data_IF_398014126006
#
_entry.id   IF_398014126006
#
_cell.length_a   1.000
_cell.length_b   1.000
_cell.length_c   1.000
_cell.angle_alpha   90.00
_cell.angle_beta   90.00
_cell.angle_gamma   90.00
#
_symmetry.space_group_name_H-M   'P 1'
#
loop_
_entity.id
_entity.type
_entity.pdbx_description
1 polymer ?
#
# COMPACT_ATOMS: atom_id res chain seq x y z
N UNK A 1 -6.33 56.01 48.28
CA UNK A 1 -6.66 54.81 48.53
C UNK A 1 -6.44 54.01 47.30
N UNK A 2 -5.79 52.88 47.28
CA UNK A 2 -5.80 52.23 46.07
C UNK A 2 -7.04 51.56 45.69
N UNK A 3 -7.49 51.45 44.04
CA UNK A 3 -8.29 51.08 43.68
C UNK A 3 -7.87 49.83 42.98
N UNK A 4 -7.75 48.56 42.86
CA UNK A 4 -7.07 47.75 41.83
C UNK A 4 -8.47 47.33 41.31
N UNK A 5 -8.52 47.83 40.01
CA UNK A 5 -9.18 47.17 38.83
C UNK A 5 -9.02 46.07 38.47
N UNK A 6 -9.96 44.86 38.81
CA UNK A 6 -9.71 43.70 38.03
C UNK A 6 -10.08 43.20 37.09
N UNK A 7 -9.12 43.17 35.91
CA UNK A 7 -9.03 43.21 34.59
C UNK A 7 -9.33 41.34 34.34
N UNK A 8 -10.57 41.30 34.51
CA UNK A 8 -11.02 39.88 34.28
C UNK A 8 -11.40 39.82 32.44
N UNK A 9 -10.24 39.36 32.40
CA UNK A 9 -9.76 38.34 31.02
C UNK A 9 -11.25 37.59 30.39
N UNK A 10 -12.45 38.30 30.07
CA UNK A 10 -13.25 37.01 29.46
C UNK A 10 -12.15 36.44 28.41
N UNK A 11 -11.81 35.60 28.49
CA UNK A 11 -11.71 34.69 27.34
C UNK A 11 -12.76 34.18 26.65
N UNK A 12 -12.43 34.83 25.08
CA UNK A 12 -13.81 34.24 24.52
C UNK A 12 -13.15 32.87 24.06
N UNK A 13 -14.06 31.85 24.22
CA UNK A 13 -14.13 30.50 23.79
C UNK A 13 -14.40 30.80 22.23
N UNK A 14 -13.14 30.36 21.49
CA UNK A 14 -12.98 30.54 20.19
C UNK A 14 -13.97 29.00 19.66
N UNK A 15 -15.30 29.26 19.38
CA UNK A 15 -16.30 28.04 19.09
C UNK A 15 -15.76 28.05 16.91
N UNK A 16 -14.66 27.39 16.32
CA UNK A 16 -14.78 26.95 15.19
C UNK A 16 -16.39 27.37 14.55
N UNK A 17 -16.47 27.74 13.12
CA UNK A 17 -17.49 27.41 12.79
C UNK A 17 -17.66 26.33 12.77
N UNK A 18 -19.04 25.76 12.19
CA UNK A 18 -19.18 24.20 12.21
C UNK A 18 -18.33 24.36 10.68
N UNK A 19 -17.59 23.15 10.52
CA UNK A 19 -17.25 22.63 9.41
C UNK A 19 -18.42 22.06 8.63
N UNK A 20 -17.82 22.64 6.98
CA UNK A 20 -18.98 22.64 6.05
C UNK A 20 -19.13 21.10 5.95
N UNK A 21 -20.10 20.60 5.91
CA UNK A 21 -20.21 19.24 5.12
C UNK A 21 -19.25 18.80 4.40
N UNK A 22 -18.28 17.71 4.58
CA UNK A 22 -16.93 17.44 3.90
C UNK A 22 -17.85 17.18 2.60
N UNK A 23 -17.93 17.55 1.20
CA UNK A 23 -18.72 17.13 -0.07
C UNK A 23 -17.95 15.97 -0.38
N UNK A 24 -18.49 14.54 -0.28
CA UNK A 24 -18.70 12.66 -0.59
C UNK A 24 -17.93 13.91 -1.82
N UNK A 25 -16.52 13.51 -2.31
CA UNK A 25 -15.66 13.63 -3.54
C UNK A 25 -16.25 12.47 -4.00
N UNK A 26 -16.76 12.98 -5.59
CA UNK A 26 -16.98 11.27 -6.28
C UNK A 26 -15.70 10.76 -6.78
N UNK A 27 -15.54 8.93 -6.53
CA UNK A 27 -14.48 8.95 -7.04
C UNK A 27 -14.34 8.70 -8.28
N UNK A 28 -13.78 9.17 -9.06
CA UNK A 28 -13.21 8.95 -10.08
C UNK A 28 -12.10 8.48 -10.72
N UNK A 29 -11.51 7.44 -11.67
CA UNK A 29 -10.27 6.69 -12.25
C UNK A 29 -9.68 7.92 -13.18
N UNK A 30 -8.32 8.57 -13.01
CA UNK A 30 -7.66 9.18 -13.23
C UNK A 30 -7.55 8.70 -15.08
N UNK A 31 -7.73 9.59 -15.92
CA UNK A 31 -7.34 9.22 -17.10
C UNK A 31 -6.06 8.59 -17.37
N UNK A 32 -6.45 7.54 -18.61
CA UNK A 32 -5.05 6.40 -19.08
C UNK A 32 -4.61 7.04 -20.19
N UNK A 33 -3.30 6.71 -20.33
CA UNK A 33 -2.67 7.62 -20.72
C UNK A 33 -2.52 6.45 -22.80
N UNK A 34 -2.76 6.59 -23.53
CA UNK A 34 -1.98 5.68 -24.88
C UNK A 34 -1.60 4.49 -25.23
N UNK A 35 -0.56 4.90 -23.71
CA UNK A 35 -0.12 3.18 -23.27
C UNK A 35 0.78 3.33 -22.35
N UNK A 36 1.02 2.21 -22.12
CA UNK A 36 1.75 2.29 -20.59
C UNK A 36 3.45 1.93 -20.55
N UNK A 37 4.23 2.61 -21.41
CA UNK A 37 5.54 1.96 -21.73
C UNK A 37 6.27 2.77 -20.22
N UNK A 38 6.05 4.02 -19.96
CA UNK A 38 6.47 4.61 -18.89
C UNK A 38 6.63 3.50 -17.56
N UNK A 39 5.25 3.21 -17.29
CA UNK A 39 4.88 2.19 -15.93
C UNK A 39 5.60 1.23 -16.21
N UNK A 40 5.55 0.19 -17.62
CA UNK A 40 7.03 -0.81 -17.75
C UNK A 40 8.15 -0.90 -17.53
N UNK A 41 8.79 0.59 -18.12
CA UNK A 41 9.80 0.96 -17.83
C UNK A 41 10.28 1.17 -16.06
N UNK A 42 9.51 2.32 -15.27
CA UNK A 42 9.42 2.27 -14.56
C UNK A 42 9.26 0.71 -13.24
N UNK A 43 8.56 0.27 -13.47
CA UNK A 43 7.90 -0.73 -13.10
C UNK A 43 9.36 -2.32 -12.99
N UNK A 44 9.43 -2.35 -14.29
CA UNK A 44 10.85 -3.28 -14.36
C UNK A 44 12.19 -2.67 -14.07
N UNK A 45 12.24 -1.60 -13.81
CA UNK A 45 13.82 -0.90 -13.20
C UNK A 45 13.56 -1.12 -11.64
N UNK A 46 12.18 -1.63 -11.30
CA UNK A 46 12.05 -1.77 -10.01
C UNK A 46 12.46 -3.18 -9.70
N UNK A 47 12.60 -4.12 -11.07
CA UNK A 47 12.80 -5.67 -10.65
C UNK A 47 11.45 -6.70 -10.41
N UNK A 48 10.43 -5.59 -10.90
CA UNK A 48 8.80 -6.17 -11.00
C UNK A 48 9.14 -7.00 -12.41
N UNK A 49 8.70 -8.62 -12.63
CA UNK A 49 8.63 -9.00 -13.57
C UNK A 49 7.06 -8.29 -14.67
N UNK A 50 8.12 -8.80 -16.03
CA UNK A 50 7.46 -8.47 -17.57
C UNK A 50 5.73 -8.91 -17.19
N UNK A 51 5.78 -10.56 -16.85
CA UNK A 51 4.86 -11.22 -17.08
C UNK A 51 4.01 -10.66 -15.55
N UNK A 52 4.07 -10.26 -14.78
CA UNK A 52 3.23 -10.00 -13.80
C UNK A 52 2.42 -8.60 -13.92
N UNK A 53 3.41 -7.13 -14.42
CA UNK A 53 3.02 -5.75 -14.70
C UNK A 53 2.18 -6.44 -15.88
N UNK A 54 2.61 -7.06 -17.37
CA UNK A 54 1.55 -7.39 -18.46
C UNK A 54 0.08 -8.39 -17.86
N UNK A 55 0.00 -9.11 -16.83
CA UNK A 55 -1.32 -9.34 -16.24
C UNK A 55 -1.81 -8.47 -15.38
N UNK A 56 -1.57 -7.60 -14.77
CA UNK A 56 -1.97 -6.70 -13.94
C UNK A 56 -2.33 -5.25 -14.95
N UNK A 57 -1.89 -5.00 -16.30
CA UNK A 57 -2.61 -4.30 -17.15
C UNK A 57 -3.92 -4.93 -17.84
N UNK A 58 -3.45 -6.43 -17.88
CA UNK A 58 -4.95 -6.83 -18.82
C UNK A 58 -5.82 -6.82 -18.06
N UNK A 59 -5.51 -7.01 -16.78
CA UNK A 59 -6.59 -7.28 -15.75
C UNK A 59 -7.47 -6.18 -15.28
N UNK A 60 -7.20 -4.81 -15.94
CA UNK A 60 -7.19 -3.55 -15.70
C UNK A 60 -6.95 -3.17 -14.21
N UNK A 61 -5.91 -3.78 -13.49
CA UNK A 61 -5.67 -3.05 -12.12
C UNK A 61 -4.33 -2.40 -11.48
N UNK A 62 -3.94 -1.99 -13.54
CA UNK A 62 -2.74 -1.34 -13.23
C UNK A 62 -2.76 -0.69 -14.87
N UNK A 63 -2.33 0.44 -14.80
CA UNK A 63 -2.33 1.31 -15.89
C UNK A 63 -1.40 2.49 -15.48
N UNK A 64 -1.12 3.64 -16.88
CA UNK A 64 -0.43 4.52 -16.98
C UNK A 64 -1.77 5.81 -17.11
N UNK A 65 -1.39 6.81 -16.18
CA UNK A 65 -2.30 7.85 -16.28
C UNK A 65 -1.92 8.73 -17.24
N UNK A 66 -2.41 9.42 -18.11
CA UNK A 66 -2.58 10.36 -19.04
C UNK A 66 -1.65 11.50 -18.28
N UNK A 67 -2.01 12.23 -17.14
CA UNK A 67 -1.42 13.09 -16.85
C UNK A 67 -0.39 12.79 -16.01
N UNK A 68 0.82 12.94 -16.23
CA UNK A 68 2.23 12.52 -15.30
C UNK A 68 2.55 11.23 -15.47
N UNK A 69 2.05 10.80 -16.25
CA UNK A 69 2.58 9.32 -16.66
C UNK A 69 2.44 8.62 -15.57
N UNK A 70 1.73 9.01 -14.24
CA UNK A 70 2.21 7.98 -13.03
C UNK A 70 1.79 6.32 -13.27
N UNK A 71 2.28 5.29 -12.14
CA UNK A 71 1.51 4.39 -12.17
C UNK A 71 -0.17 4.47 -11.52
N UNK A 72 -1.03 3.63 -11.82
CA UNK A 72 -2.21 3.86 -11.09
C UNK A 72 -2.49 2.50 -10.92
N UNK A 73 -3.16 2.31 -9.37
CA UNK A 73 -3.21 0.67 -8.87
C UNK A 73 -4.69 0.99 -8.38
N UNK A 74 -5.34 -0.14 -9.12
CA UNK A 74 -6.96 -0.05 -9.04
C UNK A 74 -7.41 -1.26 -8.04
N UNK A 75 -7.81 -0.69 -7.18
CA UNK A 75 -8.90 -1.96 -6.24
C UNK A 75 -10.90 -1.44 -6.63
N UNK A 76 -10.94 -2.95 -7.06
CA UNK A 76 -12.23 -3.24 -7.42
C UNK A 76 -13.29 -3.97 -6.47
N UNK A 77 -14.13 -3.72 -6.44
CA UNK A 77 -15.49 -4.47 -5.94
C UNK A 77 -15.83 -5.89 -6.55
N UNK A 78 -16.32 -6.45 -5.56
CA UNK A 78 -16.87 -8.09 -6.70
C UNK A 78 -17.56 -8.01 -7.45
N UNK A 79 -18.32 -6.62 -8.29
CA UNK A 79 -18.70 -6.89 -9.77
C UNK A 79 -17.36 -6.27 -11.00
N UNK A 80 -16.05 -5.96 -10.27
CA UNK A 80 -15.01 -5.53 -11.51
C UNK A 80 -15.07 -4.26 -11.63
N UNK A 81 -16.33 -3.31 -10.67
CA UNK A 81 -16.26 -1.81 -10.57
C UNK A 81 -15.01 -1.57 -10.11
N UNK A 82 -14.27 -0.44 -10.31
CA UNK A 82 -13.45 0.08 -10.14
C UNK A 82 -14.09 1.05 -8.22
N UNK A 83 -13.36 0.68 -7.36
CA UNK A 83 -13.30 1.57 -6.11
C UNK A 83 -12.61 2.33 -5.51
N UNK A 84 -10.94 2.05 -5.60
CA UNK A 84 -9.76 2.55 -5.12
C UNK A 84 -8.78 2.45 -6.20
N UNK A 85 -8.16 4.09 -5.69
CA UNK A 85 -6.92 3.95 -6.80
C UNK A 85 -5.74 4.53 -6.17
N UNK A 86 -4.89 4.50 -6.11
CA UNK A 86 -3.38 5.06 -5.52
C UNK A 86 -2.66 5.03 -6.74
N UNK A 87 -1.63 6.41 -6.56
CA UNK A 87 -0.69 6.74 -7.87
C UNK A 87 0.67 6.97 -7.34
N UNK A 88 1.47 6.41 -8.09
CA UNK A 88 2.69 5.97 -7.87
C UNK A 88 3.44 7.17 -9.34
N UNK A 89 4.29 8.23 -8.45
CA UNK A 89 4.99 8.67 -9.25
C UNK A 89 6.40 7.70 -10.30
N UNK A 90 6.03 8.26 -11.89
CA UNK A 90 7.24 7.42 -12.37
C UNK A 90 8.49 8.06 -12.32
N UNK A 91 8.43 8.89 -12.01
CA UNK A 91 9.92 9.61 -12.53
C UNK A 91 10.44 9.66 -10.87
N UNK A 92 12.27 9.51 -11.47
CA UNK A 92 13.20 9.01 -10.27
C UNK A 92 13.65 10.36 -9.50
N UNK A 93 13.69 11.28 -10.36
CA UNK A 93 14.32 12.20 -9.73
C UNK A 93 13.20 13.49 -8.62
N UNK A 94 13.64 13.50 -7.66
CA UNK A 94 13.48 14.68 -6.77
C UNK A 94 12.34 13.36 -5.83
N UNK A 95 11.59 14.32 -5.26
CA UNK A 95 10.59 13.65 -3.95
C UNK A 95 9.50 12.62 -5.12
N UNK A 96 9.18 11.45 -4.45
CA UNK A 96 8.38 10.69 -4.76
C UNK A 96 7.46 10.81 -4.73
N UNK A 97 6.90 11.14 -5.64
CA UNK A 97 4.61 11.28 -5.87
C UNK A 97 4.19 10.24 -5.08
N UNK A 98 3.60 9.94 -4.63
CA UNK A 98 2.53 8.81 -4.02
C UNK A 98 1.18 9.74 -3.68
N UNK A 99 -0.14 9.53 -3.57
CA UNK A 99 -1.23 10.14 -3.63
C UNK A 99 -2.76 9.00 -4.05
N UNK A 100 -3.44 8.72 -3.21
CA UNK A 100 -4.75 8.15 -3.36
C UNK A 100 -5.79 9.36 -3.97
N UNK A 101 -6.53 8.81 -4.89
CA UNK A 101 -7.31 8.91 -5.48
C UNK A 101 -8.81 9.80 -4.52
N UNK A 102 -8.60 10.85 -5.19
CA UNK A 102 -10.09 11.71 -4.19
C UNK A 102 -11.46 10.56 -4.17
N UNK A 103 -12.22 10.54 -3.27
CA UNK A 103 -13.06 9.37 -3.70
C UNK A 103 -12.85 7.95 -3.20
N UNK A 104 -11.64 7.25 -2.99
CA UNK A 104 -11.24 6.21 -3.00
C UNK A 104 -11.75 5.58 -1.90
N UNK A 105 -12.68 4.37 -1.89
CA UNK A 105 -12.92 3.50 -0.85
C UNK A 105 -11.68 2.80 -0.27
N UNK A 106 -11.31 2.79 0.68
CA UNK A 106 -10.26 2.04 1.08
C UNK A 106 -10.54 0.42 1.90
N UNK A 107 -11.93 0.04 1.80
CA UNK A 107 -12.20 -1.64 1.88
C UNK A 107 -11.89 -2.01 0.64
N UNK A 108 -11.53 -1.13 -0.71
CA UNK A 108 -11.32 -1.81 -1.76
C UNK A 108 -9.85 -1.79 -2.27
N UNK A 109 -8.85 -1.38 -1.28
CA UNK A 109 -7.26 -1.20 -1.76
C UNK A 109 -7.09 -2.16 -2.95
N UNK A 110 -5.76 -2.06 -3.57
CA UNK A 110 -5.20 -2.73 -4.39
C UNK A 110 -5.07 -4.10 -4.13
N UNK A 111 -5.29 -5.19 -5.34
CA UNK A 111 -5.28 -6.89 -4.26
C UNK A 111 -5.07 -7.81 -5.62
N UNK A 112 -4.11 -8.03 -5.74
CA UNK A 112 -4.08 -9.57 -6.49
C UNK A 112 -4.54 -10.96 -6.00
N UNK A 113 -5.25 -11.44 -7.24
CA UNK A 113 -5.98 -12.70 -6.86
C UNK A 113 -5.19 -14.18 -7.03
N UNK A 114 -5.30 -15.22 -6.44
CA UNK A 114 -4.81 -16.23 -6.85
C UNK A 114 -4.83 -17.14 -8.21
N UNK A 115 -3.92 -17.79 -8.67
CA UNK A 115 -4.86 -19.00 -9.99
C UNK A 115 -5.09 -19.85 -9.13
N UNK A 116 -6.15 -19.83 -8.89
CA UNK A 116 -7.14 -20.99 -8.05
C UNK A 116 -7.79 -20.64 -7.42
N UNK A 117 -8.03 -21.44 -5.96
CA UNK A 117 -8.74 -21.56 -4.97
C UNK A 117 -7.44 -21.83 -3.58
N UNK A 118 -7.83 -21.04 -2.45
CA UNK A 118 -6.80 -20.69 -1.89
C UNK A 118 -7.80 -19.86 -0.49
N UNK A 119 -7.14 -20.55 0.56
CA UNK A 119 -7.18 -20.36 1.90
C UNK A 119 -6.51 -19.57 2.96
N UNK A 120 -5.10 -19.18 1.97
CA UNK A 120 -4.06 -17.76 2.23
C UNK A 120 -4.15 -16.66 1.68
N UNK A 121 -3.73 -15.38 2.34
CA UNK A 121 -3.83 -14.33 2.02
C UNK A 121 -2.67 -13.45 2.59
N UNK A 122 -1.88 -12.96 1.70
CA UNK A 122 -0.57 -12.12 2.17
C UNK A 122 -0.99 -10.43 2.04
N UNK A 123 -0.74 -9.93 3.41
CA UNK A 123 -0.83 -8.20 3.29
C UNK A 123 0.68 -7.55 3.07
N UNK A 124 0.37 -6.25 2.75
CA UNK A 124 1.28 -5.20 2.15
C UNK A 124 1.19 -4.10 2.95
N UNK A 125 1.94 -2.96 2.14
CA UNK A 125 1.72 -2.31 3.43
C UNK A 125 1.58 -1.44 1.60
N UNK A 126 1.91 -1.04 0.56
CA UNK A 126 1.70 -0.70 -0.52
C UNK A 126 1.48 -1.58 -1.70
N UNK A 127 0.91 -1.17 -3.06
CA UNK A 127 0.58 -2.56 -3.88
C UNK A 127 1.72 -2.42 -4.56
N UNK A 128 2.45 -1.40 -4.54
CA UNK A 128 3.70 -1.89 -5.46
C UNK A 128 5.12 -3.10 -4.70
N UNK A 129 4.59 -3.47 -3.31
CA UNK A 129 5.17 -4.46 -3.10
C UNK A 129 4.92 -6.05 -2.81
N UNK A 130 3.22 -5.85 -3.04
CA UNK A 130 2.12 -6.98 -3.82
C UNK A 130 3.05 -7.58 -5.15
N UNK A 131 3.23 -6.95 -6.05
CA UNK A 131 4.05 -7.08 -7.10
C UNK A 131 5.48 -7.26 -7.14
N UNK A 132 6.01 -7.07 -6.59
CA UNK A 132 7.32 -7.20 -6.04
C UNK A 132 8.11 -8.35 -5.67
N UNK A 133 6.77 -8.99 -4.23
CA UNK A 133 7.07 -9.99 -4.08
C UNK A 133 5.77 -11.54 -4.68
N UNK A 134 5.16 -10.87 -5.49
CA UNK A 134 5.06 -11.75 -6.41
C UNK A 134 5.73 -12.46 -7.60
N UNK A 135 6.70 -11.47 -8.13
CA UNK A 135 8.53 -11.45 -8.74
C UNK A 135 9.38 -12.25 -8.18
N UNK A 136 9.15 -12.06 -6.97
CA UNK A 136 10.41 -12.94 -6.18
C UNK A 136 10.09 -14.42 -5.73
N UNK A 137 8.59 -14.58 -4.78
CA UNK A 137 7.82 -15.94 -5.29
C UNK A 137 7.84 -17.22 -6.51
N UNK A 138 7.26 -16.05 -7.57
CA UNK A 138 7.59 -16.85 -9.15
C UNK A 138 5.75 -17.55 -9.27
N UNK A 139 4.63 -17.09 -8.10
CA UNK A 139 3.60 -18.40 -7.79
C UNK A 139 2.73 -17.75 -7.33
N UNK A 140 1.29 -17.36 -7.71
CA UNK A 140 0.09 -16.89 -7.74
C UNK A 140 -0.48 -17.92 -6.25
N UNK A 141 -0.64 -18.20 -5.39
CA UNK A 141 -0.74 -19.45 -5.12
C UNK A 141 -1.39 -18.63 -3.32
N UNK A 142 -1.51 -17.66 -3.56
CA UNK A 142 -2.32 -16.76 -2.16
C UNK A 142 -2.90 -15.57 -2.90
N UNK A 143 -4.18 -14.84 -2.24
CA UNK A 143 -4.02 -13.66 -2.46
C UNK A 143 -2.98 -12.44 -1.78
N UNK A 144 -3.24 -11.66 -1.96
CA UNK A 144 -2.18 -10.36 -2.09
C UNK A 144 -2.93 -9.10 -1.86
N UNK A 145 -2.92 -8.72 -1.00
CA UNK A 145 -3.76 -7.40 -0.01
C UNK A 145 -2.51 -6.05 -0.07
N UNK A 146 -2.82 -5.49 -0.60
CA UNK A 146 -2.43 -4.28 -0.09
C UNK A 146 -3.63 -3.27 0.71
N UNK A 147 -2.60 -2.64 2.20
CA UNK A 147 -3.18 -1.98 2.93
C UNK A 147 -3.59 -0.83 3.23
N UNK A 148 -2.93 -0.38 2.13
CA UNK A 148 -2.75 1.26 1.49
C UNK A 148 -1.95 2.13 2.20
N UNK A 149 -1.36 1.76 3.17
CA UNK A 149 -0.63 2.62 4.01
C UNK A 149 -0.81 1.55 5.43
N UNK A 150 0.31 1.85 6.32
CA UNK A 150 -0.14 1.30 7.94
C UNK A 150 0.25 2.80 8.69
N UNK A 151 -0.43 2.77 9.75
CA UNK A 151 -0.44 3.86 10.98
C UNK A 151 0.73 3.50 11.64
N UNK A 152 1.78 3.99 12.00
CA UNK A 152 2.54 3.35 13.34
C UNK A 152 2.81 4.29 14.40
N UNK A 153 3.65 4.55 15.66
CA UNK A 153 3.94 5.80 16.11
C UNK A 153 5.60 5.98 15.43
N UNK A 154 5.93 7.65 16.08
CA UNK A 154 7.60 7.58 15.52
C UNK A 154 8.16 7.16 16.47
N UNK A 155 9.24 6.30 15.80
CA UNK A 155 10.46 6.04 16.40
C UNK A 155 11.01 7.00 17.33
N UNK A 156 11.08 6.44 18.24
CA UNK A 156 10.88 6.85 20.14
C UNK A 156 10.09 7.40 20.45
N UNK A 157 8.75 7.47 20.10
CA UNK A 157 7.86 7.90 20.72
C UNK A 157 7.18 6.82 21.98
N UNK A 158 6.68 7.54 22.27
CA UNK A 158 5.75 6.59 23.79
C UNK A 158 4.69 5.95 23.34
N UNK A 159 4.81 4.51 23.05
CA UNK A 159 3.53 4.14 22.48
C UNK A 159 2.18 4.05 22.98
N UNK A 160 1.89 5.12 24.76
CA UNK A 160 0.86 4.82 25.59
C UNK A 160 -0.23 5.68 24.65
N UNK A 161 0.35 6.39 23.95
CA UNK A 161 -0.83 7.58 23.12
C UNK A 161 -1.12 6.91 21.89
N UNK A 162 -0.81 6.15 20.83
CA UNK A 162 -0.94 5.47 19.86
C UNK A 162 -1.61 4.21 20.01
N UNK A 163 -2.82 4.08 19.55
CA UNK A 163 -3.40 3.00 19.14
C UNK A 163 -4.17 2.41 17.98
N UNK A 164 -3.31 1.00 17.99
CA UNK A 164 -3.64 0.17 16.78
C UNK A 164 -4.90 0.59 16.28
N UNK A 165 -5.23 1.05 15.14
CA UNK A 165 -6.37 0.74 14.31
C UNK A 165 -6.46 -0.80 12.84
N UNK A 166 -7.24 -1.42 12.98
CA UNK A 166 -7.27 -2.11 12.35
C UNK A 166 -7.39 -1.91 11.00
N UNK A 167 -6.85 -2.36 10.21
CA UNK A 167 -6.82 -1.61 8.87
C UNK A 167 -8.44 -1.96 7.72
N UNK A 168 -8.66 -0.83 7.26
CA UNK A 168 -10.22 -0.91 6.70
C UNK A 168 -10.06 -2.24 5.74
N UNK A 169 -9.03 -2.04 4.94
CA UNK A 169 -8.82 -3.03 3.87
C UNK A 169 -8.36 -4.48 4.04
N UNK A 170 -8.19 -4.95 5.50
CA UNK A 170 -7.80 -6.54 5.62
C UNK A 170 -9.29 -6.78 6.41
N UNK A 171 -10.01 -5.81 7.20
CA UNK A 171 -11.38 -6.39 7.71
C UNK A 171 -12.18 -6.45 6.72
N UNK A 172 -12.53 -5.46 5.79
CA UNK A 172 -13.03 -5.59 4.48
C UNK A 172 -13.30 -7.17 3.37
N UNK A 173 -12.16 -7.34 3.50
CA UNK A 173 -11.17 -8.22 2.97
C UNK A 173 -11.74 -9.44 3.07
N UNK A 174 -11.74 -9.64 4.69
CA UNK A 174 -11.60 -10.87 5.91
C UNK A 174 -13.21 -11.03 5.72
N UNK A 175 -13.97 -10.21 5.32
CA UNK A 175 -15.64 -10.20 5.53
C UNK A 175 -15.69 -10.96 4.33
N UNK A 176 -16.01 -10.40 3.48
CA UNK A 176 -16.04 -10.73 1.82
C UNK A 176 -15.41 -12.70 1.56
N UNK A 177 -14.26 -12.47 2.34
CA UNK A 177 -13.22 -14.05 2.13
C UNK A 177 -13.58 -15.49 3.44
N UNK A 178 -14.36 -15.38 3.66
CA UNK A 178 -14.78 -16.35 4.62
C UNK A 178 -14.04 -17.86 4.80
N UNK A 179 -13.51 -18.10 3.65
CA UNK A 179 -12.41 -19.13 3.79
C UNK A 179 -10.77 -18.72 3.95
N UNK A 180 -10.48 -17.29 4.10
CA UNK A 180 -9.60 -17.27 4.36
C UNK A 180 -9.05 -17.56 5.94
N UNK A 181 -8.01 -18.54 6.67
CA UNK A 181 -7.66 -19.10 7.24
C UNK A 181 -6.46 -18.86 7.81
N UNK A 182 -5.45 -18.51 6.53
CA UNK A 182 -4.18 -18.33 6.87
C UNK A 182 -4.13 -16.58 6.59
N UNK A 183 -3.08 -15.75 7.18
CA UNK A 183 -2.71 -14.34 7.03
C UNK A 183 -0.69 -14.28 7.07
N UNK A 184 -0.33 -14.09 6.26
CA UNK A 184 0.81 -13.53 5.88
C UNK A 184 1.49 -12.31 5.89
N UNK A 185 1.94 -11.86 7.17
CA UNK A 185 2.47 -10.42 7.49
C UNK A 185 3.68 -10.14 6.84
N UNK A 186 3.08 -9.12 5.27
CA UNK A 186 4.51 -8.69 4.51
C UNK A 186 5.13 -7.57 4.55
N UNK A 187 4.68 -7.08 5.87
CA UNK A 187 5.04 -5.06 6.12
C UNK A 187 6.53 -5.05 5.79
N UNK A 188 6.97 -3.88 5.86
CA UNK A 188 8.27 -3.59 6.02
C UNK A 188 9.05 -4.17 6.84
N UNK A 189 10.62 -4.17 6.91
CA UNK A 189 11.70 -4.75 8.06
C UNK A 189 12.03 -3.38 8.89
N UNK A 190 11.33 -2.06 8.33
CA UNK A 190 11.87 -1.07 9.34
C UNK A 190 10.81 -0.88 11.07
N UNK A 191 10.84 0.00 11.98
CA UNK A 191 10.18 0.22 12.45
C UNK A 191 9.15 0.17 12.30
N UNK A 192 8.60 0.84 11.57
CA UNK A 192 6.85 1.01 11.33
C UNK A 192 6.31 -0.14 11.04
N UNK A 193 7.03 -1.22 10.36
CA UNK A 193 6.23 -2.05 9.57
C UNK A 193 6.65 -3.57 10.73
N UNK A 194 7.12 -3.30 11.48
CA UNK A 194 7.60 -4.32 12.31
C UNK A 194 6.59 -4.30 13.62
N UNK A 195 6.00 -2.74 13.84
CA UNK A 195 5.24 -2.58 15.07
C UNK A 195 4.31 -3.17 14.38
N UNK A 196 3.96 -2.81 13.14
CA UNK A 196 2.51 -3.21 12.20
C UNK A 196 2.14 -4.70 12.63
N UNK A 197 3.21 -5.30 12.21
CA UNK A 197 3.52 -6.83 12.25
C UNK A 197 3.26 -7.59 13.42
N UNK A 198 3.65 -6.94 14.60
CA UNK A 198 3.41 -7.49 15.94
C UNK A 198 1.89 -7.28 16.06
N UNK A 199 1.07 -5.88 15.86
CA UNK A 199 0.11 -5.46 16.26
C UNK A 199 -1.23 -5.74 15.36
N UNK A 200 -0.76 -6.72 14.11
CA UNK A 200 -1.51 -7.43 13.63
C UNK A 200 -1.60 -9.11 13.79
N UNK A 201 -0.28 -9.11 13.88
CA UNK A 201 -0.57 -10.75 14.90
C UNK A 201 -1.15 -11.01 16.20
N UNK A 202 -0.96 -9.83 17.00
CA UNK A 202 -2.26 -9.64 18.32
C UNK A 202 -3.33 -9.38 18.18
N UNK A 203 -3.97 -8.59 16.57
CA UNK A 203 -5.08 -8.20 16.77
C UNK A 203 -6.25 -9.43 15.77
N UNK A 204 -5.40 -10.61 15.49
CA UNK A 204 -5.93 -11.93 14.44
C UNK A 204 -5.45 -12.89 14.57
N UNK A 205 -4.41 -13.37 15.29
CA UNK A 205 -4.51 -14.99 15.90
C UNK A 205 -5.01 -15.66 16.76
N UNK A 206 -6.08 -14.90 17.18
CA UNK A 206 -7.15 -15.94 17.87
C UNK A 206 -8.06 -16.68 16.31
N UNK A 207 -7.89 -16.38 15.80
CA UNK A 207 -9.56 -16.05 14.70
C UNK A 207 -8.39 -16.82 13.75
N UNK A 208 -7.24 -16.17 13.29
CA UNK A 208 -6.32 -16.69 11.79
C UNK A 208 -4.96 -17.34 12.23
N UNK A 209 -4.59 -18.19 11.44
CA UNK A 209 -2.97 -18.86 11.59
C UNK A 209 -2.43 -17.36 11.03
N UNK A 210 -1.55 -16.93 11.53
CA UNK A 210 -0.49 -15.85 11.61
C UNK A 210 0.61 -15.96 10.93
N UNK A 211 1.03 -15.98 10.16
CA UNK A 211 2.89 -15.55 9.31
C UNK A 211 3.55 -14.59 9.36
N UNK A 212 4.64 -14.15 10.07
CA UNK A 212 5.43 -13.57 9.94
C UNK A 212 6.42 -13.67 8.71
N UNK A 213 6.54 -12.90 7.49
CA UNK A 213 7.30 -12.93 6.71
C UNK A 213 7.70 -11.15 5.55
N UNK A 214 8.40 -10.90 6.74
CA UNK A 214 9.10 -9.95 6.68
C UNK A 214 10.34 -9.81 5.43
N UNK A 215 10.80 -8.97 4.95
CA UNK A 215 12.21 -8.99 4.18
C UNK A 215 13.24 -9.01 4.79
N UNK A 216 14.07 -10.40 5.05
CA UNK A 216 15.27 -10.51 5.56
C UNK A 216 16.29 -9.09 5.81
N UNK A 217 16.26 -8.22 5.11
CA UNK A 217 17.16 -7.14 5.38
C UNK A 217 16.71 -6.20 5.71
N UNK A 218 17.22 -5.82 7.57
CA UNK A 218 16.74 -4.63 7.58
C UNK A 218 16.38 -3.11 7.04
N UNK A 219 15.52 -2.48 7.09
CA UNK A 219 15.17 -1.33 6.35
C UNK A 219 15.00 -1.41 4.99
N UNK A 220 14.54 -2.64 4.73
CA UNK A 220 13.81 -2.64 3.16
C UNK A 220 12.43 -3.52 3.29
N UNK A 221 11.85 -3.08 1.95
CA UNK A 221 10.82 -3.79 1.71
C UNK A 221 10.73 -4.36 0.27
N UNK A 222 9.72 -5.14 0.36
CA UNK A 222 9.71 -5.97 -0.95
C UNK A 222 10.52 -5.56 -2.47
N UNK A 223 9.82 -4.30 -3.00
CA UNK A 223 9.97 -4.12 -3.84
C UNK A 223 11.76 -3.65 -3.50
N UNK A 224 12.44 -3.56 -2.63
CA UNK A 224 13.96 -2.78 -2.60
C UNK A 224 14.68 -4.35 -2.90
N UNK A 225 14.14 -5.58 -2.17
CA UNK A 225 14.37 -6.85 -2.83
C UNK A 225 14.74 -7.61 -3.88
N UNK A 226 13.53 -6.97 -4.80
CA UNK A 226 13.19 -7.33 -6.28
C UNK A 226 14.36 -6.85 -6.88
N UNK A 227 14.22 -5.04 -6.29
CA UNK A 227 15.39 -4.36 -7.58
C UNK A 227 16.72 -4.94 -7.16
N UNK A 228 17.20 -4.65 -5.89
CA UNK A 228 18.48 -6.09 -5.68
C UNK A 228 18.69 -7.12 -6.65
N UNK A 229 17.52 -7.97 -6.57
CA UNK A 229 17.79 -9.19 -7.19
C UNK A 229 17.97 -9.11 -8.90
N UNK A 230 17.19 -7.76 -9.27
CA UNK A 230 16.88 -7.60 -10.95
C UNK A 230 18.77 -6.92 -11.15
N UNK A 231 19.14 -6.22 -10.45
CA UNK A 231 20.31 -5.49 -10.36
C UNK A 231 21.39 -6.47 -10.14
N UNK A 232 21.17 -7.14 -9.63
CA UNK A 232 22.32 -8.58 -9.43
C UNK A 232 22.78 -9.10 -10.78
N UNK A 233 21.13 -9.24 -11.00
CA UNK A 233 21.29 -10.39 -12.85
C UNK A 233 21.83 -9.43 -13.88
N UNK A 234 21.39 -8.49 -14.18
CA UNK A 234 22.00 -7.58 -14.55
C UNK A 234 23.20 -7.54 -14.85
N UNK A 235 23.86 -7.26 -14.20
CA UNK A 235 25.21 -7.18 -14.02
C UNK A 235 25.76 -8.45 -14.11
N UNK A 236 25.52 -10.06 -13.63
CA UNK A 236 25.97 -11.25 -14.05
C UNK A 236 25.84 -11.14 -15.92
N UNK A 237 24.54 -10.57 -15.98
CA UNK A 237 24.64 -10.63 -17.37
C UNK A 237 25.59 -9.82 -18.59
N UNK A 238 26.45 -8.82 -18.30
CA UNK A 238 27.19 -7.91 -18.75
C UNK A 238 28.27 -8.82 -18.79
N UNK A 239 28.37 -9.03 -17.16
CA UNK A 239 29.62 -9.75 -17.20
C UNK A 239 29.67 -10.91 -18.35
N UNK A 240 28.97 -11.40 -18.34
CA UNK A 240 28.89 -12.92 -18.70
C UNK A 240 29.13 -12.17 -20.70
N UNK A 241 28.74 -11.57 -21.49
CA UNK A 241 28.76 -10.63 -22.26
C UNK A 241 29.68 -10.13 -22.45
N UNK A 242 30.59 -9.82 -21.79
CA UNK A 242 32.54 -9.12 -21.78
C UNK A 242 33.30 -10.16 -22.53
N UNK A 243 33.02 -11.28 -21.73
CA UNK A 243 33.84 -12.77 -22.17
C UNK A 243 33.78 -13.02 -23.65
#
# INVERSE_FOLDING_TARGET
ESSAASDVYKRQCYIPPPSQPEQEKEFALPPASANNRRVFAYLLKRGISRKVIEACVRAGILYESADYHNAVFVGKDEAGTARYAFLRGTYTKGKPFKAEVSGSEKQYCFCLPPKGTTNRLAVYEAAIETLAHLTLEGTADKWRLSLGGISAPKEGEQPRSFSFKKPLALESFLKRHPEIEEIEICTNNDFAGRWAAEHLEKAYQGKYRMVKNLPEKEGCDYADLAKERYEKQAARQRAACSR
#
